data_IF_389539560419
#
_entry.id   IF_389539560419
#
_cell.length_a   1.000
_cell.length_b   1.000
_cell.length_c   1.000
_cell.angle_alpha   90.00
_cell.angle_beta   90.00
_cell.angle_gamma   90.00
#
_symmetry.space_group_name_H-M   'P 1'
#
loop_
_entity.id
_entity.type
_entity.pdbx_description
1 polymer ?
#
# COMPACT_ATOMS: atom_id res chain seq x y z
N UNK A 1 -24.67 3.29 9.23
CA UNK A 1 -24.89 2.74 8.10
C UNK A 1 -23.56 2.19 7.63
N UNK A 2 -23.46 0.39 7.64
CA UNK A 2 -22.14 -0.23 7.28
C UNK A 2 -21.72 0.82 5.58
N UNK A 3 -20.22 1.04 6.01
CA UNK A 3 -20.08 1.31 5.14
C UNK A 3 -19.73 0.15 3.87
N UNK A 4 -20.07 0.24 2.49
CA UNK A 4 -19.64 -0.84 1.38
C UNK A 4 -19.22 -1.87 1.33
N UNK A 5 -17.83 -1.46 1.33
CA UNK A 5 -16.63 -2.67 1.53
C UNK A 5 -16.19 -2.93 3.11
N UNK A 6 -16.54 -2.43 3.87
CA UNK A 6 -16.07 -2.50 5.27
C UNK A 6 -15.45 -3.97 6.13
N UNK A 7 -16.10 -5.27 5.14
CA UNK A 7 -15.44 -6.37 5.13
C UNK A 7 -14.41 -6.76 4.57
N UNK A 8 -13.97 -6.11 3.87
CA UNK A 8 -13.00 -5.97 2.60
C UNK A 8 -11.64 -5.27 3.10
N UNK A 9 -10.35 -5.97 3.57
CA UNK A 9 -9.02 -5.40 3.50
C UNK A 9 -8.03 -5.57 2.55
N UNK A 10 -7.42 -4.64 1.99
CA UNK A 10 -6.73 -4.09 0.81
C UNK A 10 -5.44 -3.96 1.38
N UNK A 11 -3.94 -4.95 0.79
CA UNK A 11 -2.99 -4.73 0.59
C UNK A 11 -2.38 -3.88 -0.73
N UNK A 12 -2.30 -2.85 -0.03
CA UNK A 12 -1.74 -1.65 -1.18
C UNK A 12 -0.04 -1.09 -1.52
N UNK A 13 0.47 -1.93 -2.84
CA UNK A 13 1.50 -2.05 -2.99
C UNK A 13 1.97 -0.73 -3.99
N UNK A 14 1.03 0.02 -4.67
CA UNK A 14 0.64 0.69 -5.14
C UNK A 14 1.68 1.82 -5.25
N UNK A 15 2.21 2.40 -6.96
CA UNK A 15 3.00 3.49 -6.71
C UNK A 15 2.44 4.30 -7.85
N UNK A 16 3.49 5.86 -7.44
CA UNK A 16 2.90 6.97 -8.43
C UNK A 16 1.68 7.56 -7.88
N UNK A 17 0.39 7.16 -9.57
CA UNK A 17 -0.72 7.76 -9.36
C UNK A 17 -1.86 6.17 -9.32
N UNK A 18 -1.74 5.60 -10.35
CA UNK A 18 -2.89 4.86 -11.20
C UNK A 18 -3.49 4.39 -9.82
N UNK A 19 -2.95 3.15 -9.19
CA UNK A 19 -3.00 2.32 -8.33
C UNK A 19 -3.07 2.59 -6.83
N UNK A 20 -2.32 3.82 -6.05
CA UNK A 20 -2.64 4.56 -5.05
C UNK A 20 -3.99 5.49 -5.21
N UNK A 21 -4.66 5.82 -6.42
CA UNK A 21 -5.80 6.34 -6.50
C UNK A 21 -6.56 5.63 -6.22
N UNK A 22 -6.74 4.38 -7.10
CA UNK A 22 -7.85 3.24 -7.22
C UNK A 22 -8.00 2.35 -5.69
N UNK A 23 -6.95 2.68 -4.57
CA UNK A 23 -6.72 1.72 -3.73
C UNK A 23 -7.87 2.87 -2.80
N UNK A 24 -7.16 4.36 -2.67
CA UNK A 24 -8.04 5.36 -2.22
C UNK A 24 -9.71 5.43 -2.15
N UNK A 25 -10.48 5.12 -3.65
CA UNK A 25 -11.53 4.55 -3.59
C UNK A 25 -11.95 3.59 -2.87
N UNK A 26 -11.59 2.64 -3.09
CA UNK A 26 -11.72 1.59 -2.22
C UNK A 26 -11.94 1.98 -0.76
N UNK A 27 -11.35 2.90 -0.55
CA UNK A 27 -10.71 3.51 1.30
C UNK A 27 -11.80 4.22 1.67
N UNK A 28 -12.41 5.17 0.52
CA UNK A 28 -13.22 5.60 0.62
C UNK A 28 -15.09 5.37 0.78
N UNK A 29 -14.95 4.19 0.56
CA UNK A 29 -15.77 3.20 0.11
C UNK A 29 -15.79 2.42 1.48
N UNK A 30 -15.37 2.22 2.25
CA UNK A 30 -15.03 1.52 3.54
C UNK A 30 -14.27 0.50 3.50
N UNK A 31 -13.38 0.14 2.72
CA UNK A 31 -12.49 -1.37 2.98
C UNK A 31 -11.34 -0.37 3.62
N UNK A 32 -10.74 -1.54 4.44
CA UNK A 32 -9.75 -1.73 5.21
C UNK A 32 -8.50 -1.47 4.17
N UNK A 33 -7.59 -0.63 4.10
CA UNK A 33 -6.50 -0.40 3.06
C UNK A 33 -5.19 -0.16 3.80
N UNK A 34 -4.48 -0.96 3.57
CA UNK A 34 -3.28 -1.33 4.28
C UNK A 34 -2.02 -0.56 3.10
N UNK A 35 -1.20 0.47 3.42
CA UNK A 35 -0.31 0.87 2.29
C UNK A 35 0.81 0.56 3.04
N UNK A 36 1.49 -0.39 2.32
CA UNK A 36 2.64 -1.86 2.64
C UNK A 36 4.02 -0.11 1.51
N UNK A 37 4.94 -0.04 2.66
CA UNK A 37 5.53 0.98 1.79
C UNK A 37 7.06 0.24 2.24
N UNK A 38 8.46 0.36 1.54
CA UNK A 38 9.85 0.47 1.94
C UNK A 38 9.96 1.62 2.19
N UNK A 39 11.27 1.79 3.60
CA UNK A 39 11.81 3.17 4.30
C UNK A 39 12.29 3.86 3.33
N UNK A 40 13.15 3.32 2.02
CA UNK A 40 13.63 4.46 0.93
C UNK A 40 12.27 5.06 0.34
N UNK A 41 11.40 4.35 -0.02
CA UNK A 41 10.34 5.06 -0.91
C UNK A 41 9.67 6.30 -0.05
N UNK A 42 9.30 5.75 1.39
CA UNK A 42 9.08 6.92 1.97
C UNK A 42 9.77 7.76 2.49
N UNK A 43 11.15 7.65 2.67
CA UNK A 43 11.78 9.12 2.61
C UNK A 43 12.20 9.96 1.43
N UNK A 44 12.12 9.24 -0.14
CA UNK A 44 12.16 9.94 -1.13
C UNK A 44 11.08 10.52 -1.33
N UNK A 45 9.95 9.68 -1.37
CA UNK A 45 8.11 10.63 -1.58
C UNK A 45 8.80 12.12 -0.49
N UNK A 46 8.95 12.20 0.92
CA UNK A 46 9.00 13.52 1.57
C UNK A 46 10.33 14.18 0.98
N UNK A 47 11.23 13.71 0.17
CA UNK A 47 11.85 14.74 0.04
C UNK A 47 12.24 15.27 -1.10
N UNK A 48 10.94 15.19 -2.05
CA UNK A 48 10.42 15.84 -3.58
C UNK A 48 8.55 16.49 -2.63
N UNK A 49 8.80 16.53 -1.46
CA UNK A 49 7.76 17.13 -0.47
C UNK A 49 7.41 18.85 -0.90
N UNK A 50 6.67 19.93 -0.61
CA UNK A 50 6.34 21.04 -1.51
C UNK A 50 6.03 21.50 0.13
N UNK A 51 7.23 22.52 0.45
CA UNK A 51 7.21 23.05 1.97
C UNK A 51 6.00 23.83 2.03
N UNK A 52 4.56 23.88 3.36
CA UNK A 52 4.19 24.80 3.64
C UNK A 52 4.24 24.60 5.20
N UNK A 53 3.96 26.09 5.28
CA UNK A 53 3.35 26.93 6.66
C UNK A 53 1.93 26.60 7.53
N UNK A 54 1.80 26.04 8.33
CA UNK A 54 0.72 25.88 8.73
C UNK A 54 0.42 25.98 10.14
N UNK A 55 -0.50 26.59 10.58
CA UNK A 55 -0.31 27.52 12.38
C UNK A 55 1.21 27.95 12.67
N UNK A 56 2.04 27.97 11.84
CA UNK A 56 3.50 28.69 11.98
C UNK A 56 4.74 27.71 11.72
N UNK A 57 4.17 26.60 11.65
CA UNK A 57 5.05 25.16 11.53
C UNK A 57 5.56 25.32 10.24
N UNK A 58 6.46 24.89 9.23
CA UNK A 58 6.82 24.47 8.37
C UNK A 58 6.54 22.99 8.32
N UNK A 59 5.66 22.68 7.32
CA UNK A 59 5.89 21.19 7.26
C UNK A 59 5.90 20.84 6.16
N UNK A 60 6.58 19.10 5.54
CA UNK A 60 6.42 19.07 4.12
C UNK A 60 5.36 18.26 3.73
N UNK A 61 5.02 18.31 2.64
CA UNK A 61 3.52 17.66 2.05
C UNK A 61 3.87 16.64 1.02
N UNK A 62 4.52 15.67 1.32
CA UNK A 62 4.52 14.77 0.03
C UNK A 62 3.62 15.33 -1.74
N UNK A 63 4.14 14.80 -2.87
CA UNK A 63 3.46 14.98 -3.62
C UNK A 63 1.97 13.84 -3.93
N UNK A 64 1.10 14.18 -3.51
CA UNK A 64 0.10 13.21 -4.25
C UNK A 64 -0.34 12.20 -2.80
N UNK A 65 0.14 13.16 -1.52
CA UNK A 65 -0.18 12.62 -0.09
C UNK A 65 -2.08 12.45 -0.15
N UNK A 66 -3.09 13.35 -1.13
CA UNK A 66 -4.38 13.23 -1.01
C UNK A 66 -4.64 11.91 -1.18
N UNK A 67 -3.85 10.94 -2.20
CA UNK A 67 -4.40 9.34 -2.69
C UNK A 67 -4.10 8.58 -1.59
N UNK A 68 -3.19 9.01 -0.45
CA UNK A 68 -3.15 8.19 0.71
C UNK A 68 -4.26 8.22 2.07
N UNK A 69 -5.16 9.45 2.03
CA UNK A 69 -6.56 9.39 2.54
C UNK A 69 -7.29 8.05 3.24
N UNK A 70 -7.40 7.90 4.06
CA UNK A 70 -8.69 6.71 4.66
C UNK A 70 -7.31 5.60 4.60
N UNK A 71 -5.93 5.02 4.64
CA UNK A 71 -5.47 4.04 4.40
C UNK A 71 -4.34 4.31 5.99
N UNK A 72 -4.37 2.59 6.14
CA UNK A 72 -3.08 2.67 7.39
C UNK A 72 -2.16 2.82 6.15
N UNK A 73 -0.63 2.61 7.11
CA UNK A 73 0.32 2.46 6.34
C UNK A 73 1.41 1.33 7.33
N UNK A 74 2.00 0.73 6.59
CA UNK A 74 2.91 -0.05 7.27
C UNK A 74 4.63 0.02 6.44
N UNK A 75 5.38 0.12 7.11
CA UNK A 75 6.92 -0.04 6.33
C UNK A 75 7.35 -1.62 6.56
N UNK A 76 7.63 -2.21 4.55
CA UNK A 76 7.98 -3.55 4.90
C UNK A 76 8.68 -3.25 3.72
N UNK A 77 10.05 -4.30 4.08
CA UNK A 77 10.61 -4.16 2.73
C UNK A 77 10.71 -5.75 2.27
N UNK A 78 10.50 -5.74 0.86
CA UNK A 78 10.04 -6.86 0.59
C UNK A 78 11.42 -7.34 -0.24
N UNK A 79 12.51 -6.62 -0.28
CA UNK A 79 13.66 -7.19 -0.43
C UNK A 79 14.58 -8.47 0.61
N UNK A 80 13.71 -8.00 1.33
CA UNK A 80 14.43 -9.19 2.28
C UNK A 80 13.39 -10.74 2.57
N UNK A 81 14.12 -11.29 3.13
CA UNK A 81 13.28 -12.75 3.53
C UNK A 81 12.50 -12.33 4.46
N UNK A 82 12.73 -11.73 5.60
CA UNK A 82 11.88 -11.89 6.82
C UNK A 82 10.61 -10.75 6.26
N UNK A 83 10.94 -9.67 5.48
CA UNK A 83 9.44 -8.56 4.58
C UNK A 83 8.95 -9.65 3.75
N UNK A 84 9.07 -10.73 3.00
CA UNK A 84 8.54 -11.64 2.61
C UNK A 84 7.51 -12.04 3.29
N UNK A 85 8.09 -12.78 4.45
CA UNK A 85 7.41 -14.12 5.47
C UNK A 85 6.46 -13.13 5.67
N UNK A 86 7.25 -11.57 6.55
CA UNK A 86 5.67 -10.67 7.13
C UNK A 86 4.42 -10.49 6.29
N UNK A 87 4.99 -10.23 5.00
CA UNK A 87 4.09 -9.54 4.11
C UNK A 87 3.18 -10.73 3.50
N UNK A 88 3.52 -12.18 3.85
CA UNK A 88 2.90 -13.56 3.74
C UNK A 88 2.00 -13.50 4.52
N UNK A 89 2.16 -12.92 5.69
CA UNK A 89 1.32 -13.69 7.07
C UNK A 89 0.13 -12.38 7.00
N UNK A 90 0.38 -11.39 6.13
CA UNK A 90 -0.71 -9.95 5.61
C UNK A 90 -1.36 -10.48 4.90
N UNK A 91 -1.18 -11.35 4.23
CA UNK A 91 -1.78 -11.91 2.75
C UNK A 91 -3.06 -12.94 3.09
N UNK A 92 -2.44 -13.14 4.80
CA UNK A 92 -3.92 -14.74 5.22
C UNK A 92 -4.76 -13.97 5.57
N UNK A 93 -4.43 -12.49 5.67
CA UNK A 93 -5.84 -11.80 6.26
C UNK A 93 -6.52 -10.67 5.08
N UNK A 94 -6.03 -10.77 4.00
CA UNK A 94 -6.12 -9.93 2.92
C UNK A 94 -7.42 -10.35 2.07
N UNK A 95 -8.10 -10.07 1.39
CA UNK A 95 -9.29 -10.08 0.31
C UNK A 95 -8.06 -9.56 -0.81
N UNK A 96 -7.50 -8.54 -0.88
CA UNK A 96 -7.16 -8.05 -2.43
C UNK A 96 -5.66 -7.46 -2.14
N UNK A 97 -4.67 -7.67 -3.52
CA UNK A 97 -3.38 -7.01 -3.60
C UNK A 97 -3.47 -6.77 -4.46
N UNK A 98 -3.29 -4.74 -4.02
CA UNK A 98 -3.55 -3.98 -5.50
C UNK A 98 -2.02 -3.82 -6.17
N UNK A 99 -1.69 -3.58 -7.01
CA UNK A 99 0.20 -3.53 -6.89
C UNK A 99 -0.06 -3.09 -8.53
N UNK A 100 1.48 -2.08 -8.69
CA UNK A 100 1.35 -1.61 -10.53
C UNK A 100 3.04 -1.47 -11.30
N UNK A 101 3.80 -2.15 -10.45
CA UNK A 101 5.03 -2.52 -10.34
C UNK A 101 4.94 -3.15 -12.25
N UNK A 102 6.42 -2.78 -12.77
CA UNK A 102 6.55 -3.54 -13.58
C UNK A 102 6.24 -5.23 -13.78
N UNK A 103 6.28 -5.47 -14.92
CA UNK A 103 6.14 -7.01 -15.11
C UNK A 103 6.66 -8.11 -15.23
N UNK A 104 6.47 -8.88 -13.78
CA UNK A 104 7.28 -9.86 -13.27
C UNK A 104 8.54 -9.66 -12.16
N UNK A 105 7.91 -8.10 -11.29
CA UNK A 105 8.02 -7.72 -10.47
C UNK A 105 7.94 -8.80 -9.33
N UNK A 106 6.32 -9.21 -8.88
CA UNK A 106 6.05 -9.39 -8.50
C UNK A 106 6.46 -11.54 -7.79
N UNK A 107 7.13 -11.66 -9.40
CA UNK A 107 7.17 -12.77 -9.43
C UNK A 107 8.68 -12.74 -9.10
N UNK A 108 9.64 -11.99 -9.64
CA UNK A 108 11.04 -12.02 -8.69
C UNK A 108 10.85 -12.23 -7.59
N UNK A 109 10.43 -11.44 -6.70
CA UNK A 109 10.04 -11.14 -5.15
C UNK A 109 9.44 -12.67 -4.62
N UNK A 110 8.70 -13.68 -5.31
CA UNK A 110 8.48 -14.53 -4.73
C UNK A 110 6.65 -14.76 -4.54
N UNK A 111 6.54 -13.29 -4.82
CA UNK A 111 4.75 -12.74 -4.27
C UNK A 111 4.19 -12.48 -5.35
N UNK A 112 4.25 -13.47 -6.51
CA UNK A 112 3.27 -14.01 -7.89
C UNK A 112 2.10 -14.21 -7.50
N UNK A 113 0.70 -14.45 -8.28
CA UNK A 113 -0.53 -14.80 -7.85
C UNK A 113 -0.19 -16.23 -7.51
N UNK A 114 0.50 -16.80 -8.33
CA UNK A 114 0.53 -18.68 -7.67
C UNK A 114 1.13 -18.86 -6.59
N UNK A 115 2.11 -17.90 -6.50
CA UNK A 115 2.80 -17.82 -4.90
C UNK A 115 2.14 -17.76 -3.92
N UNK A 116 1.28 -16.17 -4.09
CA UNK A 116 0.17 -15.76 -2.81
C UNK A 116 -0.83 -16.60 -2.99
N UNK A 117 -1.67 -17.40 -3.68
CA UNK A 117 -2.67 -18.18 -3.55
C UNK A 117 -2.49 -19.40 -3.09
N UNK A 118 -1.28 -19.62 -2.96
CA UNK A 118 -0.89 -21.04 -1.67
C UNK A 118 -0.88 -20.56 -0.43
N UNK A 119 -0.99 -19.44 -0.10
CA UNK A 119 -0.85 -18.79 1.19
C UNK A 119 -2.46 -18.37 1.50
N UNK A 120 -2.70 -17.70 0.66
CA UNK A 120 -4.34 -17.57 0.47
C UNK A 120 -5.08 -17.60 -0.52
N UNK A 121 -6.30 -19.14 -0.89
CA UNK A 121 -6.51 -19.68 -1.99
C UNK A 121 -7.65 -17.97 -2.86
N UNK A 122 -8.04 -17.14 -1.65
CA UNK A 122 -8.85 -16.41 -1.98
C UNK A 122 -8.80 -15.12 -2.88
N UNK A 123 -7.37 -15.02 -2.52
CA UNK A 123 -6.67 -14.02 -2.57
C UNK A 123 -6.76 -13.55 -4.58
#
# INVERSE_FOLDING_TARGET
MEEALSDITVLDLGQVIAMPFCTMLLADLGARVIKIESRERGRERLSLGIKRVRNGVEERVAPGQYRERNKLAVTLELKTPKGIELFKELVTKADVIAENFSVGTMERLGLGYEDLRTVNPRI
#
